data_IF_304361973235
#
_entry.id   IF_304361973235
#
_cell.length_a   1.000
_cell.length_b   1.000
_cell.length_c   1.000
_cell.angle_alpha   90.00
_cell.angle_beta   90.00
_cell.angle_gamma   90.00
#
_symmetry.space_group_name_H-M   'P 1'
#
loop_
_entity.id
_entity.type
_entity.pdbx_description
1 polymer ?
#
# COMPACT_ATOMS: atom_id res chain seq x y z
N UNK A 1 -12.88 -16.36 -11.64
CA UNK A 1 -12.85 -15.83 -10.17
C UNK A 1 -12.07 -15.01 -9.73
N UNK A 2 -12.47 -13.98 -9.73
CA UNK A 2 -10.83 -12.70 -9.12
C UNK A 2 -10.54 -13.39 -7.90
N UNK A 3 -9.55 -12.76 -8.06
CA UNK A 3 -8.15 -13.79 -7.02
C UNK A 3 -8.54 -12.22 -5.97
N UNK A 4 -8.80 -12.62 -5.10
CA UNK A 4 -8.77 -11.00 -3.74
C UNK A 4 -7.31 -10.70 -3.75
N UNK A 5 -7.82 -8.81 -4.06
CA UNK A 5 -6.87 -8.44 -3.12
C UNK A 5 -6.29 -8.26 -2.07
N UNK A 6 -5.45 -8.55 -1.12
CA UNK A 6 -5.07 -8.82 0.16
C UNK A 6 -3.97 -7.97 0.26
N UNK A 7 -3.96 -7.16 1.51
CA UNK A 7 -2.97 -6.25 1.64
C UNK A 7 -2.87 -6.44 2.95
N UNK A 8 -1.43 -6.20 3.48
CA UNK A 8 -1.44 -6.77 5.35
C UNK A 8 -2.78 -7.07 5.91
N UNK A 9 -2.91 -8.12 5.34
CA UNK A 9 -3.86 -9.60 6.30
C UNK A 9 -5.44 -8.42 5.72
N UNK A 10 -5.12 -7.58 4.87
CA UNK A 10 -6.83 -6.98 4.97
C UNK A 10 -7.13 -7.30 4.05
N UNK A 11 -8.60 -8.10 3.11
CA UNK A 11 -9.28 -8.44 2.16
C UNK A 11 -10.18 -6.54 1.30
N UNK A 12 -9.29 -6.54 0.13
CA UNK A 12 -10.08 -5.29 -0.05
C UNK A 12 -10.84 -5.69 -1.32
N UNK A 13 -12.47 -5.10 -1.27
CA UNK A 13 -13.42 -5.33 -1.82
C UNK A 13 -13.19 -4.94 -3.38
N UNK A 14 -13.94 -5.43 -4.60
CA UNK A 14 -14.68 -4.33 -5.78
C UNK A 14 -15.16 -2.99 -5.35
N UNK A 15 -14.86 -2.09 -5.99
CA UNK A 15 -14.98 -1.19 -5.72
C UNK A 15 -14.96 -0.41 -4.08
N UNK A 16 -14.12 -1.14 -3.58
CA UNK A 16 -13.19 -0.53 -2.42
C UNK A 16 -12.09 0.58 -2.58
N UNK A 17 -11.75 1.40 -1.83
CA UNK A 17 -10.61 2.73 -1.95
C UNK A 17 -10.64 2.60 -0.22
N UNK A 18 -9.23 2.14 -0.09
CA UNK A 18 -8.50 1.82 1.68
C UNK A 18 -7.30 2.23 1.71
N UNK A 19 -7.38 3.29 2.80
CA UNK A 19 -5.72 3.15 3.11
C UNK A 19 -5.56 2.08 4.05
N UNK A 20 -3.99 2.05 3.93
CA UNK A 20 -3.59 1.37 4.57
C UNK A 20 -1.93 1.71 5.43
N UNK A 21 -1.57 1.83 6.63
CA UNK A 21 -0.69 1.60 7.26
C UNK A 21 0.30 0.28 7.53
N UNK A 22 1.91 0.29 6.91
CA UNK A 22 2.46 -1.26 7.35
C UNK A 22 3.01 -0.92 8.39
N UNK A 23 3.54 -1.56 9.32
CA UNK A 23 5.10 -1.35 9.89
C UNK A 23 5.84 -2.42 9.25
N UNK A 24 6.88 -1.39 8.98
CA UNK A 24 7.63 -2.04 7.87
C UNK A 24 9.13 -2.70 8.73
N UNK A 25 9.59 -1.30 9.56
CA UNK A 25 10.77 -1.74 10.89
C UNK A 25 10.43 -1.20 11.88
N UNK A 26 11.48 -1.29 13.19
CA UNK A 26 11.64 -0.81 14.23
C UNK A 26 13.17 -0.72 14.10
N UNK A 27 13.60 0.76 14.60
CA UNK A 27 14.79 1.21 14.52
C UNK A 27 14.93 1.01 15.90
N UNK A 28 16.40 1.02 16.28
CA UNK A 28 16.98 0.70 17.55
C UNK A 28 16.73 1.89 18.77
N UNK A 29 16.14 3.19 18.57
CA UNK A 29 15.25 3.49 19.60
C UNK A 29 13.95 3.12 19.63
N UNK A 30 13.37 2.09 18.98
CA UNK A 30 11.90 1.39 19.48
C UNK A 30 11.40 2.39 18.68
N UNK A 31 11.88 3.59 17.70
CA UNK A 31 10.36 3.90 16.51
C UNK A 31 10.46 3.35 15.65
N UNK A 32 8.74 2.98 15.67
CA UNK A 32 8.52 2.18 14.35
C UNK A 32 8.12 3.21 13.16
N UNK A 33 8.29 2.41 12.31
CA UNK A 33 8.70 2.76 10.39
C UNK A 33 6.71 2.41 10.22
N UNK A 34 6.16 3.32 10.09
CA UNK A 34 5.08 2.89 8.99
C UNK A 34 5.06 3.31 7.97
N UNK A 35 4.92 2.28 6.65
CA UNK A 35 4.79 2.62 5.32
C UNK A 35 3.11 2.92 4.50
N UNK A 36 2.81 4.28 4.34
CA UNK A 36 1.45 4.41 3.46
C UNK A 36 1.22 3.45 2.70
N UNK A 37 -0.22 2.93 2.29
CA UNK A 37 -0.34 2.78 0.91
C UNK A 37 -1.83 3.11 0.69
N UNK A 38 -2.09 3.92 -0.52
CA UNK A 38 -3.23 3.88 -0.62
C UNK A 38 -3.71 2.78 -1.71
N UNK A 39 -5.07 2.31 -1.82
CA UNK A 39 -5.40 1.00 -2.34
C UNK A 39 -7.10 1.58 -3.77
N UNK A 40 -6.80 1.44 -4.84
CA UNK A 40 -7.96 2.23 -5.41
C UNK A 40 -8.76 0.81 -6.18
N UNK A 41 -10.01 0.23 -5.86
CA UNK A 41 -10.11 -1.30 -6.64
C UNK A 41 -11.31 -0.51 -7.40
N UNK A 42 -11.48 -1.07 -8.75
CA UNK A 42 -12.48 -0.61 -9.41
C UNK A 42 -13.30 -1.75 -9.03
N UNK A 43 -14.76 -1.78 -9.57
CA UNK A 43 -16.13 -2.59 -9.09
C UNK A 43 -15.33 -3.54 -10.72
N UNK A 44 -15.42 -3.34 -11.72
CA UNK A 44 -15.47 -3.97 -12.98
C UNK A 44 -13.47 -4.44 -13.16
N UNK A 45 -13.54 -5.65 -13.36
CA UNK A 45 -12.13 -6.49 -13.28
C UNK A 45 -11.42 -5.42 -14.69
N UNK A 46 -9.88 -5.38 -14.42
CA UNK A 46 -8.92 -4.29 -15.27
C UNK A 46 -7.56 -4.53 -14.57
N UNK A 47 -6.81 -3.91 -15.65
CA UNK A 47 -5.39 -3.93 -15.10
C UNK A 47 -4.90 -3.37 -13.77
N UNK A 48 -3.83 -4.14 -12.92
CA UNK A 48 -3.46 -3.84 -12.16
C UNK A 48 -2.31 -2.83 -11.78
N UNK A 49 -1.81 -1.70 -11.54
CA UNK A 49 -1.16 -0.60 -11.31
C UNK A 49 -0.29 -0.93 -9.81
N UNK A 50 0.84 -0.63 -9.59
CA UNK A 50 1.74 -0.42 -8.36
C UNK A 50 2.34 0.77 -8.78
N UNK A 51 2.41 1.64 -8.20
CA UNK A 51 3.04 2.69 -8.35
C UNK A 51 3.53 2.78 -6.77
N UNK A 52 5.01 3.04 -6.48
CA UNK A 52 6.41 3.43 -5.18
C UNK A 52 6.99 4.37 -5.51
N UNK A 53 7.16 4.97 -4.59
CA UNK A 53 8.03 6.10 -4.49
C UNK A 53 8.96 6.34 -2.86
N UNK A 54 9.70 7.07 -2.85
CA UNK A 54 10.51 7.20 -1.46
C UNK A 54 11.46 5.99 -1.47
N UNK A 55 12.32 5.39 -2.56
CA UNK A 55 12.95 4.37 -2.36
C UNK A 55 14.21 4.46 -1.33
N UNK A 56 14.92 6.09 -1.72
CA UNK A 56 15.91 6.60 -1.03
C UNK A 56 15.12 7.92 -0.63
N UNK A 57 15.98 8.01 0.49
CA UNK A 57 15.45 9.12 1.39
C UNK A 57 15.19 10.58 1.09
N UNK A 58 16.35 10.70 -0.26
CA UNK A 58 16.42 11.98 -0.49
C UNK A 58 15.83 12.21 -2.11
N UNK A 59 14.72 11.22 -2.37
CA UNK A 59 14.02 10.91 -3.73
C UNK A 59 12.76 11.90 -3.22
N UNK A 60 12.33 12.95 -3.46
CA UNK A 60 10.90 13.78 -3.00
C UNK A 60 9.98 13.91 -4.13
N UNK A 61 10.26 13.79 -5.36
CA UNK A 61 9.19 13.95 -6.53
C UNK A 61 8.25 12.84 -6.97
N UNK A 62 8.72 11.61 -6.49
CA UNK A 62 7.90 10.17 -6.12
C UNK A 62 7.14 10.31 -5.08
N UNK A 63 6.83 11.11 -3.76
CA UNK A 63 6.05 11.26 -2.64
C UNK A 63 5.00 12.02 -2.64
#
# INVERSE_FOLDING_TARGET
MSLGMIIDGRNILPGENRFIEIDVARLPSGTIIHMPIHVYRSLEPGPCILLSGGLHGDEVNGV
#
